data_IF_078799588238
#
_entry.id   IF_078799588238
#
_cell.length_a   1.000
_cell.length_b   1.000
_cell.length_c   1.000
_cell.angle_alpha   90.00
_cell.angle_beta   90.00
_cell.angle_gamma   90.00
#
_symmetry.space_group_name_H-M   'P 1'
#
loop_
_entity.id
_entity.type
_entity.pdbx_description
1 polymer ?
#
# COMPACT_ATOMS: atom_id res chain seq x y z
N UNK A 1 16.26 4.35 -81.68
CA UNK A 1 15.77 5.25 -81.09
C UNK A 1 16.01 5.17 -79.24
N UNK A 2 16.83 6.42 -78.85
CA UNK A 2 17.04 6.38 -78.03
C UNK A 2 16.40 5.99 -76.33
N UNK A 3 16.79 4.89 -76.04
CA UNK A 3 16.17 4.25 -74.74
C UNK A 3 17.27 5.19 -74.09
N UNK A 4 16.48 6.50 -73.02
CA UNK A 4 16.96 6.61 -71.80
C UNK A 4 17.08 5.84 -70.75
N UNK A 5 18.31 5.29 -71.05
CA UNK A 5 18.32 4.58 -69.85
C UNK A 5 18.52 5.37 -68.37
N UNK A 6 17.28 5.54 -67.40
CA UNK A 6 17.56 6.40 -66.49
C UNK A 6 18.36 5.49 -65.62
N UNK A 7 20.00 6.25 -65.38
CA UNK A 7 20.54 5.43 -64.35
C UNK A 7 19.88 5.86 -62.95
N UNK A 8 19.38 4.28 -62.28
CA UNK A 8 18.99 4.19 -60.57
C UNK A 8 20.59 4.79 -60.52
N UNK A 9 20.83 6.09 -60.10
CA UNK A 9 21.69 6.01 -58.36
C UNK A 9 21.34 5.46 -57.79
N UNK A 10 21.45 4.75 -57.22
CA UNK A 10 21.77 3.64 -55.89
C UNK A 10 22.75 4.97 -54.87
N UNK A 11 21.49 5.50 -54.59
CA UNK A 11 21.94 6.40 -53.07
C UNK A 11 21.82 5.30 -51.98
N UNK A 12 23.20 4.70 -51.74
CA UNK A 12 23.51 3.98 -50.56
C UNK A 12 23.36 4.72 -49.68
N UNK A 13 21.96 4.66 -49.20
CA UNK A 13 21.53 5.91 -47.85
C UNK A 13 22.17 4.77 -46.70
N UNK A 14 23.42 4.66 -46.57
CA UNK A 14 24.36 4.60 -45.15
C UNK A 14 23.00 5.34 -44.08
N UNK A 15 22.55 3.84 -43.89
CA UNK A 15 21.73 4.26 -42.73
C UNK A 15 22.77 4.36 -41.39
N UNK A 16 23.42 5.05 -41.07
CA UNK A 16 23.97 5.93 -40.01
C UNK A 16 23.10 4.75 -39.44
N UNK A 17 22.86 3.68 -38.76
CA UNK A 17 22.68 3.50 -37.67
C UNK A 17 22.74 4.26 -36.44
N UNK A 18 22.86 5.23 -36.31
CA UNK A 18 23.07 6.38 -35.10
C UNK A 18 22.48 5.02 -33.92
N UNK A 19 23.57 4.51 -33.50
CA UNK A 19 23.22 3.82 -32.28
C UNK A 19 23.08 4.80 -31.56
N UNK A 20 21.67 4.15 -31.18
CA UNK A 20 21.39 5.10 -29.55
C UNK A 20 22.60 4.76 -28.69
N UNK A 21 23.02 5.88 -28.36
CA UNK A 21 23.69 5.89 -27.01
C UNK A 21 22.44 5.62 -26.35
N UNK A 22 22.05 4.43 -26.25
CA UNK A 22 21.68 4.11 -24.70
C UNK A 22 21.69 5.27 -23.39
N UNK A 23 21.27 6.04 -23.31
CA UNK A 23 21.21 6.95 -22.51
C UNK A 23 21.74 5.93 -21.54
N UNK A 24 22.99 5.89 -20.57
CA UNK A 24 23.17 5.43 -19.73
C UNK A 24 22.41 5.60 -19.55
N UNK A 25 21.29 5.07 -18.36
CA UNK A 25 20.36 5.19 -17.66
C UNK A 25 20.95 5.05 -16.48
N UNK A 26 21.45 6.31 -15.98
CA UNK A 26 21.89 6.82 -14.61
C UNK A 26 20.65 5.95 -14.11
N UNK A 27 21.17 4.72 -13.24
CA UNK A 27 20.43 4.19 -12.49
C UNK A 27 20.88 5.30 -11.36
N UNK A 28 20.20 6.02 -11.39
CA UNK A 28 19.65 7.09 -10.42
C UNK A 28 19.36 6.05 -9.24
N UNK A 29 20.57 5.67 -8.28
CA UNK A 29 20.35 4.63 -6.82
C UNK A 29 19.82 5.54 -6.14
N UNK A 30 18.61 5.30 -5.98
CA UNK A 30 17.90 5.67 -4.79
C UNK A 30 17.95 5.37 -3.88
N UNK A 31 17.98 6.55 -2.97
CA UNK A 31 18.80 7.19 -1.93
C UNK A 31 18.27 5.72 -0.84
N UNK A 32 19.47 5.22 -0.10
CA UNK A 32 19.08 3.71 0.74
C UNK A 32 18.46 3.88 1.97
N UNK A 33 17.77 5.43 1.62
CA UNK A 33 17.01 5.64 2.89
C UNK A 33 15.49 5.20 3.33
N UNK A 34 15.37 4.16 2.22
CA UNK A 34 14.02 3.74 2.38
C UNK A 34 13.67 2.15 2.61
N UNK A 35 15.03 1.79 3.40
CA UNK A 35 14.74 0.13 3.64
C UNK A 35 14.07 -0.39 4.86
N UNK A 36 13.23 0.67 5.28
CA UNK A 36 12.37 0.35 6.44
C UNK A 36 10.82 0.33 5.68
N UNK A 37 10.80 1.28 4.45
CA UNK A 37 9.50 1.35 3.31
C UNK A 37 9.75 0.14 2.08
N UNK A 38 10.60 -0.24 2.01
CA UNK A 38 11.12 -1.10 0.65
C UNK A 38 10.43 -2.26 0.56
N UNK A 39 9.41 -2.15 0.95
CA UNK A 39 7.92 -3.18 0.84
C UNK A 39 7.84 -3.14 -0.75
N UNK A 40 7.66 -4.58 -1.02
CA UNK A 40 7.13 -4.44 -2.98
C UNK A 40 5.57 -3.89 -2.75
N UNK A 41 5.43 -3.26 -4.13
CA UNK A 41 4.25 -2.46 -3.78
C UNK A 41 3.13 -3.21 -3.90
N UNK A 42 3.23 -4.44 -4.23
CA UNK A 42 2.71 -5.73 -3.62
C UNK A 42 2.66 -7.12 -3.36
N UNK A 43 2.67 -7.62 -2.69
CA UNK A 43 3.20 -8.74 -2.17
C UNK A 43 1.71 -10.11 -2.68
N UNK A 44 0.82 -9.74 -3.27
CA UNK A 44 -0.40 -10.43 -3.96
C UNK A 44 -1.15 -11.81 -2.41
N UNK A 45 -0.84 -10.70 -1.51
CA UNK A 45 -1.28 -11.46 -0.57
C UNK A 45 -2.10 -10.69 0.64
N UNK A 46 -3.55 -11.39 0.75
CA UNK A 46 -4.61 -11.04 2.04
C UNK A 46 -3.78 -10.80 3.42
N UNK A 47 -3.28 -9.47 3.70
CA UNK A 47 -2.63 -9.43 4.62
C UNK A 47 -2.58 -7.65 5.31
N UNK A 48 -2.88 -7.29 6.43
CA UNK A 48 -2.76 -6.38 7.06
C UNK A 48 -1.61 -6.50 8.47
N UNK A 49 -0.44 -4.97 8.09
CA UNK A 49 0.51 -5.16 8.54
C UNK A 49 0.13 -3.91 9.40
N UNK A 50 0.74 -3.83 10.93
CA UNK A 50 1.04 -2.86 11.83
C UNK A 50 1.67 -2.45 12.08
N UNK A 51 2.67 -1.53 12.56
CA UNK A 51 3.98 -1.05 13.06
C UNK A 51 3.73 0.39 13.96
N UNK A 52 4.38 0.07 15.70
CA UNK A 52 4.37 1.00 15.68
C UNK A 52 5.66 2.74 15.51
N UNK A 53 5.59 3.38 14.77
CA UNK A 53 6.58 4.07 14.44
C UNK A 53 7.05 4.69 15.15
N UNK A 54 6.34 5.60 16.27
CA UNK A 54 6.47 6.40 17.37
C UNK A 54 5.50 6.06 18.27
N UNK A 55 5.45 6.39 19.63
CA UNK A 55 4.02 5.94 21.00
C UNK A 55 3.25 6.69 20.39
N UNK A 56 2.41 7.67 19.33
CA UNK A 56 1.70 8.25 18.77
C UNK A 56 1.22 7.94 17.67
N UNK A 57 2.03 7.07 16.40
CA UNK A 57 1.88 7.08 15.08
C UNK A 57 1.91 5.72 14.87
N UNK A 58 0.88 5.34 14.47
CA UNK A 58 1.01 3.92 13.58
C UNK A 58 1.01 3.82 12.32
N UNK A 59 2.33 2.70 11.71
CA UNK A 59 2.11 2.82 10.23
C UNK A 59 1.62 1.35 10.41
N UNK A 60 0.52 1.63 9.01
CA UNK A 60 -0.20 0.56 8.42
C UNK A 60 -0.09 0.12 6.98
N UNK A 61 -0.21 -1.12 7.09
CA UNK A 61 0.05 -1.62 5.49
C UNK A 61 -1.11 -2.76 5.17
N UNK A 62 -1.86 -3.06 3.94
CA UNK A 62 -2.43 -4.00 3.85
C UNK A 62 -2.42 -4.02 1.90
N UNK A 63 -2.90 -5.49 1.80
CA UNK A 63 -3.25 -5.71 0.57
C UNK A 63 -4.47 -6.98 0.50
N UNK A 64 -4.82 -7.00 -0.59
CA UNK A 64 -5.98 -8.28 -0.60
C UNK A 64 -5.51 -8.93 -1.96
N UNK A 65 -5.14 -10.37 -1.78
CA UNK A 65 -4.67 -11.28 -2.91
C UNK A 65 -5.68 -10.86 -4.25
N UNK A 66 -4.86 -11.30 -5.28
CA UNK A 66 -6.09 -11.52 -6.66
C UNK A 66 -7.09 -12.61 -6.75
N UNK A 67 -7.01 -13.64 -5.79
CA UNK A 67 -7.70 -14.86 -5.71
C UNK A 67 -8.95 -14.80 -4.45
N UNK A 68 -8.31 -13.75 -3.09
CA UNK A 68 -9.35 -13.71 -2.99
C UNK A 68 -10.60 -12.43 -3.45
N UNK A 69 -9.98 -11.86 -3.96
CA UNK A 69 -11.08 -10.46 -4.68
C UNK A 69 -11.73 -11.10 -5.75
N UNK A 70 -11.29 -12.29 -6.09
CA UNK A 70 -12.03 -12.89 -6.90
C UNK A 70 -13.31 -13.80 -6.27
N UNK A 71 -12.75 -14.42 -5.41
CA UNK A 71 -13.61 -14.83 -4.26
C UNK A 71 -15.05 -13.71 -3.37
N UNK A 72 -14.59 -12.52 -3.01
CA UNK A 72 -15.22 -11.52 -3.17
C UNK A 72 -16.53 -11.25 -3.62
N UNK A 73 -15.96 -11.44 -5.32
CA UNK A 73 -16.95 -10.98 -6.36
C UNK A 73 -17.59 -12.33 -6.90
N UNK A 74 -17.05 -13.31 -6.26
CA UNK A 74 -18.30 -14.51 -7.10
C UNK A 74 -19.29 -14.19 -5.70
N UNK A 75 -18.88 -13.96 -4.32
CA UNK A 75 -19.47 -14.23 -3.31
C UNK A 75 -20.75 -12.90 -3.14
N UNK A 76 -20.27 -11.93 -3.64
CA UNK A 76 -21.16 -10.37 -3.03
C UNK A 76 -21.94 -9.99 -4.43
N UNK A 77 -21.08 -9.86 -5.75
CA UNK A 77 -20.99 -10.22 -7.61
C UNK A 77 -20.32 -9.29 -7.85
N UNK A 78 -20.21 -8.66 -9.22
CA UNK A 78 -19.08 -8.31 -9.81
C UNK A 78 -18.51 -7.12 -9.22
N UNK A 79 -19.61 -6.34 -9.21
CA UNK A 79 -19.63 -4.59 -8.09
C UNK A 79 -19.71 -4.59 -7.27
N UNK A 80 -18.99 -5.56 -6.42
CA UNK A 80 -18.61 -5.62 -4.73
C UNK A 80 -17.70 -4.66 -4.45
N UNK A 81 -16.27 -4.43 -5.33
CA UNK A 81 -15.34 -3.44 -4.77
C UNK A 81 -15.89 -1.69 -5.47
N UNK A 82 -17.28 -1.90 -6.40
CA UNK A 82 -17.42 -0.60 -6.69
C UNK A 82 -18.52 -0.28 -6.07
N UNK A 83 -19.20 -1.16 -4.99
CA UNK A 83 -20.34 -0.45 -4.37
C UNK A 83 -20.17 -0.59 -2.95
N UNK A 84 -18.41 -1.07 -2.31
CA UNK A 84 -17.92 -1.08 -1.08
C UNK A 84 -16.93 -0.22 -0.89
N UNK A 85 -16.86 0.23 -0.03
CA UNK A 85 -15.92 1.68 0.73
C UNK A 85 -14.97 0.16 1.16
N UNK A 86 -13.46 0.18 1.14
CA UNK A 86 -12.74 -0.12 2.65
C UNK A 86 -12.36 0.30 3.71
N UNK A 87 -12.80 0.08 5.13
CA UNK A 87 -12.10 0.70 6.26
C UNK A 87 -10.86 0.18 6.65
N UNK A 88 -10.29 0.53 7.85
CA UNK A 88 -9.53 0.21 8.55
C UNK A 88 -10.08 0.22 10.01
N UNK A 89 -10.80 -0.60 10.85
CA UNK A 89 -10.80 -0.73 12.43
C UNK A 89 -9.71 -0.49 13.17
N UNK A 90 -9.69 -0.18 14.05
CA UNK A 90 -8.70 0.14 14.67
C UNK A 90 -9.16 -0.28 16.24
N UNK A 91 -8.55 -1.32 16.93
CA UNK A 91 -8.73 -1.82 18.64
C UNK A 91 -7.64 -1.12 19.05
N UNK A 92 -7.91 -0.83 20.05
CA UNK A 92 -7.01 -0.40 21.14
C UNK A 92 -7.62 -1.69 22.14
N UNK A 93 -6.87 -2.33 22.34
CA UNK A 93 -6.86 -3.32 23.51
C UNK A 93 -6.65 -3.43 24.83
N UNK A 94 -5.94 -2.44 24.94
CA UNK A 94 -5.63 -1.89 26.67
C UNK A 94 -6.59 -1.84 27.48
N UNK A 95 -7.19 -0.13 26.36
CA UNK A 95 -8.11 0.78 26.79
C UNK A 95 -9.57 0.19 26.52
N UNK A 96 -9.47 -1.19 25.61
CA UNK A 96 -11.05 -1.71 25.72
C UNK A 96 -11.95 -0.73 24.92
N UNK A 97 -11.47 0.50 23.60
CA UNK A 97 -12.39 0.87 22.43
C UNK A 97 -11.46 0.52 21.35
N UNK A 98 -12.18 0.74 20.24
CA UNK A 98 -11.90 1.15 18.68
C UNK A 98 -13.23 1.94 18.24
N UNK A 99 -11.93 2.42 16.51
CA UNK A 99 -12.87 3.26 16.12
C UNK A 99 -12.60 2.74 14.20
N UNK A 100 -13.32 3.30 13.59
CA UNK A 100 -13.00 3.28 12.30
C UNK A 100 -12.96 4.29 11.33
N UNK A 101 -11.42 4.57 10.39
CA UNK A 101 -11.18 5.11 9.50
C UNK A 101 -11.72 4.20 7.76
N UNK A 102 -12.31 5.91 7.40
CA UNK A 102 -12.76 5.86 5.78
C UNK A 102 -10.90 5.57 5.42
N UNK A 103 -10.38 4.74 4.40
CA UNK A 103 -9.38 5.13 3.26
C UNK A 103 -10.35 4.49 1.52
N UNK A 104 -9.09 4.61 1.07
CA UNK A 104 -9.32 4.74 -0.40
C UNK A 104 -8.96 3.28 -1.03
N UNK A 105 -9.53 2.96 -1.95
CA UNK A 105 -9.26 1.41 -2.78
C UNK A 105 -7.52 1.60 -3.22
N UNK A 106 -7.04 3.26 -3.43
CA UNK A 106 -5.68 3.55 -3.92
C UNK A 106 -4.62 3.31 -2.93
N UNK A 107 -4.64 3.31 -1.85
CA UNK A 107 -3.95 3.04 -0.84
C UNK A 107 -3.45 2.14 -0.62
N UNK A 108 -2.55 2.03 0.20
CA UNK A 108 -1.79 0.21 0.35
C UNK A 108 -1.32 0.45 1.91
N UNK A 109 -1.19 1.81 2.42
CA UNK A 109 -0.78 2.37 3.88
C UNK A 109 -1.38 3.57 3.76
N UNK A 110 -1.15 3.80 5.60
CA UNK A 110 -1.87 4.57 6.31
C UNK A 110 -0.63 5.16 7.55
N UNK A 111 -0.76 6.50 7.83
CA UNK A 111 -0.05 6.88 8.98
C UNK A 111 -1.16 7.21 9.89
N UNK A 112 -1.04 6.87 11.11
CA UNK A 112 -2.20 7.01 12.25
C UNK A 112 -2.10 7.48 13.13
N UNK A 113 -2.13 9.02 13.62
CA UNK A 113 -2.04 9.30 14.78
C UNK A 113 -3.08 8.88 16.08
N UNK A 114 -2.72 8.32 16.81
CA UNK A 114 -3.04 7.44 18.04
C UNK A 114 -2.90 8.38 18.96
N UNK A 115 -3.96 8.66 20.21
CA UNK A 115 -4.34 9.51 21.36
C UNK A 115 -3.66 8.83 22.83
N UNK A 116 -3.47 7.46 22.66
CA UNK A 116 -2.68 6.94 23.89
C UNK A 116 -1.63 6.10 23.35
N UNK A 117 -0.58 6.50 24.05
CA UNK A 117 0.87 5.78 23.83
C UNK A 117 0.50 4.63 25.23
N UNK A 118 1.55 3.57 24.82
CA UNK A 118 1.44 2.31 25.90
C UNK A 118 0.29 1.48 25.76
N UNK A 119 -0.35 1.19 24.65
CA UNK A 119 -1.24 0.72 24.26
C UNK A 119 -1.36 -0.73 23.22
N UNK A 120 -1.83 -1.12 23.58
CA UNK A 120 -1.90 -2.56 22.51
C UNK A 120 -3.15 -2.00 21.47
N UNK A 121 -2.32 -1.85 19.77
CA UNK A 121 -3.31 -1.58 18.82
C UNK A 121 -3.57 -3.13 18.49
N UNK A 122 -3.77 -3.48 17.49
CA UNK A 122 -4.45 -4.09 16.55
C UNK A 122 -5.88 -3.56 15.19
N UNK A 123 -4.98 -3.19 14.11
CA UNK A 123 -6.39 -3.10 13.20
C UNK A 123 -6.66 -4.32 12.30
N UNK A 124 -8.11 -3.96 11.83
CA UNK A 124 -8.37 -4.95 10.69
C UNK A 124 -9.26 -4.29 9.98
N UNK A 125 -8.84 -5.06 8.44
CA UNK A 125 -9.35 -4.47 7.17
C UNK A 125 -10.99 -5.05 6.87
N UNK A 126 -11.90 -4.40 6.84
CA UNK A 126 -12.53 -4.73 5.81
C UNK A 126 -13.75 -3.74 4.91
N UNK A 127 -14.61 -4.03 4.51
CA UNK A 127 -15.40 -2.78 3.82
C UNK A 127 -16.90 -2.82 4.02
N UNK A 128 -17.46 -1.53 4.19
CA UNK A 128 -18.69 -1.26 4.38
C UNK A 128 -19.28 -0.99 2.79
N UNK A 129 -20.42 -1.09 2.82
CA UNK A 129 -21.51 -0.87 1.80
C UNK A 129 -21.53 1.10 1.41
N UNK A 130 -21.15 1.37 0.32
CA UNK A 130 -21.13 3.20 0.31
C UNK A 130 -22.62 3.57 0.57
N UNK A 131 -23.87 2.95 -0.31
CA UNK A 131 -24.77 3.36 0.31
C UNK A 131 -25.79 2.80 1.63
N UNK A 132 -26.29 3.31 1.99
CA UNK A 132 -26.98 2.83 3.00
C UNK A 132 -27.92 1.68 3.14
N UNK A 133 -28.57 1.03 3.39
CA UNK A 133 -29.33 0.03 3.58
C UNK A 133 -30.25 -0.30 4.70
N UNK A 134 -31.39 0.01 4.60
CA UNK A 134 -32.32 0.03 5.49
C UNK A 134 -32.54 -1.47 5.92
N UNK A 135 -32.42 -2.61 5.08
CA UNK A 135 -32.23 -4.39 5.84
C UNK A 135 -30.86 -4.96 6.18
N UNK A 136 -29.91 -3.80 5.77
CA UNK A 136 -28.34 -4.10 6.55
C UNK A 136 -27.55 -2.72 6.69
N UNK A 137 -28.38 -1.82 7.84
CA UNK A 137 -27.68 -0.50 8.10
C UNK A 137 -25.85 -0.68 8.73
N UNK A 138 -25.71 -1.64 9.25
CA UNK A 138 -24.29 -1.27 9.42
C UNK A 138 -23.81 -2.51 9.22
N UNK A 139 -24.07 -3.14 7.92
CA UNK A 139 -22.84 -4.41 7.26
C UNK A 139 -21.75 -3.86 7.30
N UNK A 140 -20.66 -4.71 7.42
CA UNK A 140 -19.48 -4.79 7.82
C UNK A 140 -18.87 -6.29 6.82
N UNK A 141 -18.04 -6.39 6.20
CA UNK A 141 -17.55 -7.43 5.90
C UNK A 141 -15.78 -7.67 6.03
N UNK A 142 -15.82 -8.23 7.06
CA UNK A 142 -14.34 -8.49 7.42
C UNK A 142 -13.37 -9.44 5.93
N UNK A 143 -12.42 -8.75 6.39
CA UNK A 143 -11.47 -9.41 5.08
C UNK A 143 -9.97 -9.96 5.65
N UNK A 144 -9.56 -8.89 6.43
CA UNK A 144 -8.12 -9.97 7.40
C UNK A 144 -8.06 -8.66 8.65
N UNK A 145 -7.00 -9.42 9.43
CA UNK A 145 -6.87 -8.02 10.42
C UNK A 145 -5.15 -8.49 10.87
N UNK A 146 -4.62 -7.69 11.20
CA UNK A 146 -3.18 -7.73 11.77
C UNK A 146 -2.66 -7.82 13.24
N UNK A 147 -1.36 -8.50 13.12
CA UNK A 147 -0.82 -8.46 14.69
C UNK A 147 -0.84 -7.42 15.23
N UNK A 148 -1.36 -7.96 16.68
CA UNK A 148 -1.52 -6.85 17.52
C UNK A 148 0.32 -6.68 17.93
N UNK A 149 0.61 -5.21 18.39
CA UNK A 149 1.34 -4.31 19.07
C UNK A 149 1.05 -3.52 19.97
N UNK A 150 2.15 -2.97 20.46
CA UNK A 150 2.15 -2.39 21.94
C UNK A 150 3.35 -0.75 21.01
N UNK A 151 2.43 -0.19 21.27
CA UNK A 151 2.80 1.60 20.94
C UNK A 151 3.26 1.73 22.60
N UNK A 152 5.22 2.15 21.86
CA UNK A 152 5.95 2.70 23.10
C UNK A 152 5.52 3.55 23.78
N UNK A 153 6.22 3.78 25.31
CA UNK A 153 5.95 4.67 26.03
C UNK A 153 6.60 6.17 26.03
N UNK A 154 6.18 6.95 26.24
CA UNK A 154 6.18 8.58 25.79
C UNK A 154 7.85 8.40 26.28
N UNK A 155 7.65 8.21 27.64
CA UNK A 155 9.20 8.32 28.60
C UNK A 155 10.57 8.34 28.06
N UNK A 156 10.15 6.91 26.71
CA UNK A 156 11.52 6.71 26.33
C UNK A 156 11.83 7.46 25.36
N UNK A 157 11.07 8.69 24.63
CA UNK A 157 11.00 9.66 23.50
C UNK A 157 12.87 10.37 24.79
N UNK A 158 12.49 10.80 25.93
CA UNK A 158 13.12 11.84 26.76
C UNK A 158 14.53 10.52 27.23
N UNK A 159 14.68 9.96 27.38
CA UNK A 159 15.75 8.98 27.54
C UNK A 159 16.88 8.93 26.73
N UNK A 160 17.89 10.02 27.20
CA UNK A 160 19.04 10.65 26.15
C UNK A 160 20.15 9.79 25.92
N UNK A 161 20.29 8.53 26.77
CA UNK A 161 20.99 7.26 26.97
C UNK A 161 20.42 5.92 26.21
N UNK A 162 18.87 6.12 25.36
CA UNK A 162 18.92 4.73 24.72
C UNK A 162 18.48 5.14 23.73
N UNK A 163 19.45 4.21 23.03
CA UNK A 163 18.77 4.32 21.06
C UNK A 163 17.89 4.03 21.24
N UNK A 164 16.74 4.59 20.22
CA UNK A 164 15.48 4.61 19.53
C UNK A 164 15.53 3.26 19.27
N UNK A 165 14.63 2.40 19.71
CA UNK A 165 13.91 1.38 19.69
C UNK A 165 12.71 0.86 18.70
N UNK A 166 11.57 1.94 18.55
CA UNK A 166 10.91 2.05 18.29
C UNK A 166 10.23 1.16 17.23
N UNK A 167 11.45 1.14 16.30
CA UNK A 167 11.52 0.45 14.87
C UNK A 167 11.73 -1.10 14.97
N UNK A 168 11.92 -1.28 16.36
CA UNK A 168 12.20 -3.38 16.01
C UNK A 168 10.98 -3.79 16.28
N UNK A 169 10.80 -4.62 15.54
CA UNK A 169 9.77 -5.61 14.75
C UNK A 169 10.12 -6.98 16.56
#
# INVERSE_FOLDING_TARGET
>A
RSSTVAKKTNVTKKSTTKKATTGKKTTTKKPVVVEYYDLPYRYNQTVVKVLAQTPTTLFIYWDISDDDRKKYVEEYGENFFETTKPVLKIFNDTLNYNFEIDINDFANSWYLHVNDSNCDYRVELGRRPIQYSEKNPNQYIYISQSNEIEAPNDKILFDKNQKMVYFKN
#
